data_IF_081130357320
#
_entry.id   IF_081130357320
#
_cell.length_a   1.000
_cell.length_b   1.000
_cell.length_c   1.000
_cell.angle_alpha   90.00
_cell.angle_beta   90.00
_cell.angle_gamma   90.00
#
_symmetry.space_group_name_H-M   'P 1'
#
loop_
_entity.id
_entity.type
_entity.pdbx_description
1 polymer ?
#
# COMPACT_ATOMS: atom_id res chain seq x y z
N UNK A 1 68.75 16.16 -45.07
CA UNK A 1 69.05 16.57 -43.73
C UNK A 1 67.80 16.90 -42.69
N UNK A 2 67.97 16.16 -41.27
CA UNK A 2 67.62 16.64 -40.20
C UNK A 2 65.43 16.87 -39.85
N UNK A 3 64.97 16.22 -39.57
CA UNK A 3 64.95 15.09 -38.09
C UNK A 3 64.55 15.43 -37.16
N UNK A 4 63.74 14.13 -36.34
CA UNK A 4 62.92 14.16 -35.00
C UNK A 4 61.58 13.09 -35.48
N UNK A 5 61.72 11.71 -35.01
CA UNK A 5 61.76 10.96 -34.10
C UNK A 5 61.04 11.69 -32.80
N UNK A 6 59.89 11.22 -32.21
CA UNK A 6 60.01 9.90 -31.75
C UNK A 6 58.28 9.00 -31.01
N UNK A 7 58.18 7.60 -31.13
CA UNK A 7 57.40 6.68 -29.76
C UNK A 7 55.84 6.83 -29.86
N UNK A 8 54.91 6.01 -29.47
CA UNK A 8 55.66 4.59 -29.05
C UNK A 8 55.01 3.54 -29.66
N UNK A 9 55.76 2.17 -30.17
CA UNK A 9 54.84 1.18 -30.00
C UNK A 9 54.53 0.43 -28.87
N UNK A 10 53.48 -0.18 -29.29
CA UNK A 10 53.05 -1.50 -27.77
C UNK A 10 51.29 -1.79 -28.51
N UNK A 11 51.50 -2.52 -29.70
CA UNK A 11 50.60 -3.67 -29.77
C UNK A 11 51.11 -5.28 -29.48
N UNK A 12 50.76 -5.21 -28.05
CA UNK A 12 50.79 -6.51 -27.59
C UNK A 12 49.79 -7.34 -28.13
N UNK A 13 49.83 -8.60 -28.76
CA UNK A 13 48.89 -9.39 -29.30
C UNK A 13 48.35 -10.19 -27.34
N UNK A 14 47.40 -9.65 -26.87
CA UNK A 14 46.49 -10.82 -25.95
C UNK A 14 45.34 -10.99 -26.40
N UNK A 15 45.27 -12.45 -26.73
CA UNK A 15 43.86 -12.92 -27.89
C UNK A 15 43.42 -13.67 -26.09
N UNK A 16 43.00 -12.77 -25.47
CA UNK A 16 41.63 -13.38 -24.35
C UNK A 16 40.15 -13.49 -25.03
N UNK A 17 40.18 -14.20 -25.21
CA UNK A 17 38.71 -14.91 -24.94
C UNK A 17 37.66 -14.75 -24.51
N UNK A 18 36.73 -13.64 -24.71
CA UNK A 18 35.92 -12.76 -23.94
C UNK A 18 34.80 -14.58 -23.51
N UNK A 19 34.72 -14.92 -22.44
CA UNK A 19 33.58 -16.38 -22.56
C UNK A 19 32.71 -15.32 -21.19
N UNK A 20 31.37 -15.39 -21.71
CA UNK A 20 30.46 -14.53 -21.23
C UNK A 20 29.60 -15.69 -19.74
N UNK A 21 30.40 -16.86 -20.07
CA UNK A 21 29.74 -17.60 -18.64
C UNK A 21 31.07 -17.85 -17.27
N UNK A 22 32.10 -16.76 -17.67
CA UNK A 22 32.86 -16.87 -16.47
C UNK A 22 32.26 -16.11 -15.09
N UNK A 23 32.52 -16.95 -13.98
CA UNK A 23 31.36 -16.75 -12.95
C UNK A 23 32.23 -15.64 -12.72
N UNK A 24 31.75 -14.44 -12.14
CA UNK A 24 32.47 -12.83 -12.06
C UNK A 24 33.07 -13.25 -10.46
N UNK A 25 34.38 -13.71 -10.39
CA UNK A 25 34.75 -13.45 -8.89
C UNK A 25 34.40 -12.26 -8.18
N UNK A 26 33.50 -12.48 -6.82
CA UNK A 26 32.87 -11.08 -5.89
C UNK A 26 34.23 -10.38 -5.33
N UNK A 27 34.57 -9.06 -5.87
CA UNK A 27 35.37 -8.76 -4.86
C UNK A 27 35.27 -8.43 -3.16
N UNK A 28 36.61 -8.63 -2.42
CA UNK A 28 36.37 -8.86 -1.11
C UNK A 28 35.68 -8.49 -0.24
N UNK A 29 34.92 -7.26 -0.64
CA UNK A 29 34.11 -6.50 0.10
C UNK A 29 32.84 -6.60 0.76
N UNK A 30 32.58 -7.31 -0.24
CA UNK A 30 31.02 -8.03 -0.57
C UNK A 30 31.08 -9.04 0.94
N UNK A 31 31.39 -8.92 1.85
CA UNK A 31 31.22 -9.66 3.11
C UNK A 31 29.69 -8.78 3.65
N UNK A 32 28.63 -9.44 3.55
CA UNK A 32 28.00 -9.78 4.57
C UNK A 32 27.46 -7.84 5.39
N UNK A 33 27.41 -7.28 4.74
CA UNK A 33 26.22 -5.89 5.67
C UNK A 33 25.59 -6.46 6.31
N UNK A 34 25.73 -6.74 7.33
CA UNK A 34 25.16 -6.98 9.13
C UNK A 34 23.77 -6.19 8.71
N UNK A 35 23.13 -6.86 8.44
CA UNK A 35 21.46 -6.03 8.54
C UNK A 35 21.55 -5.55 9.47
N UNK A 36 21.12 -4.52 9.66
CA UNK A 36 20.86 -3.40 10.76
C UNK A 36 19.10 -3.43 10.67
N UNK A 37 18.65 -4.76 11.76
CA UNK A 37 17.59 -4.87 12.24
C UNK A 37 17.60 -3.75 12.76
N UNK A 38 16.90 -2.51 12.63
CA UNK A 38 16.49 -1.87 13.29
C UNK A 38 15.18 -2.73 13.66
N UNK A 39 15.49 -2.10 15.53
CA UNK A 39 15.01 -2.58 16.60
C UNK A 39 13.55 -1.79 16.30
N UNK A 40 12.11 -2.85 15.90
CA UNK A 40 11.29 -2.75 15.27
C UNK A 40 10.72 -2.04 16.53
N UNK A 41 10.09 -0.89 16.36
CA UNK A 41 9.37 -0.12 17.43
C UNK A 41 8.92 -1.35 18.49
N UNK A 42 8.93 -1.26 19.81
CA UNK A 42 8.02 -1.76 20.47
C UNK A 42 6.44 -0.98 20.43
N UNK A 43 5.73 -1.79 19.76
CA UNK A 43 4.40 -1.04 19.69
C UNK A 43 4.06 -1.10 21.11
N UNK A 44 3.64 -0.18 21.61
CA UNK A 44 2.63 -0.34 23.62
C UNK A 44 1.36 -0.41 23.24
N UNK A 45 1.00 -1.05 24.09
CA UNK A 45 -0.91 -0.47 23.94
C UNK A 45 -0.37 0.56 24.33
N UNK A 46 -1.48 1.50 24.30
CA UNK A 46 -1.92 2.75 24.75
C UNK A 46 -2.94 2.62 25.40
N UNK A 47 -3.20 2.99 26.90
CA UNK A 47 -3.85 3.24 27.67
C UNK A 47 -5.06 4.05 27.48
N UNK A 48 -4.61 5.27 26.66
CA UNK A 48 -5.82 6.39 26.61
C UNK A 48 -6.55 6.08 24.96
N UNK A 49 -6.09 5.16 24.28
CA UNK A 49 -6.68 5.07 22.68
C UNK A 49 -6.62 3.01 22.79
N UNK A 50 -7.40 3.17 21.78
CA UNK A 50 -8.13 1.60 21.80
C UNK A 50 -8.03 1.20 20.50
N UNK A 51 -7.76 0.48 19.91
CA UNK A 51 -7.69 0.12 18.25
C UNK A 51 -8.47 -1.24 17.86
N UNK A 52 -9.52 -1.44 16.94
CA UNK A 52 -9.92 -2.78 16.88
C UNK A 52 -9.77 -2.46 14.77
N UNK A 53 -9.18 -3.59 14.74
CA UNK A 53 -9.01 -3.81 12.86
C UNK A 53 -9.49 -5.10 12.65
N UNK A 54 -10.57 -4.53 11.32
CA UNK A 54 -11.34 -5.63 10.24
C UNK A 54 -10.13 -6.70 10.09
N UNK A 55 -10.62 -7.67 9.49
CA UNK A 55 -9.38 -8.85 8.57
C UNK A 55 -9.18 -7.69 7.31
N UNK A 56 -9.58 -6.73 6.89
CA UNK A 56 -8.77 -5.60 6.11
C UNK A 56 -7.81 -5.16 6.64
N UNK A 57 -7.25 -5.08 7.93
CA UNK A 57 -6.15 -4.15 8.64
C UNK A 57 -6.71 -2.57 8.72
N UNK A 58 -7.70 -2.14 8.41
CA UNK A 58 -8.17 -1.44 8.58
C UNK A 58 -9.14 -0.99 9.86
N UNK A 59 -8.89 0.13 11.03
CA UNK A 59 -10.15 0.53 11.70
C UNK A 59 -11.21 0.06 11.89
N UNK A 60 -12.32 -0.54 12.58
CA UNK A 60 -13.20 -0.46 12.66
C UNK A 60 -13.63 0.04 14.04
N UNK A 61 -13.43 -0.09 14.98
CA UNK A 61 -13.55 0.93 16.18
C UNK A 61 -12.28 1.60 16.26
N UNK A 62 -12.73 3.00 17.02
CA UNK A 62 -11.78 3.82 17.61
C UNK A 62 -12.03 4.22 18.79
N UNK A 63 -11.93 4.37 20.60
CA UNK A 63 -11.81 4.36 21.34
C UNK A 63 -10.87 5.39 21.50
N UNK A 64 -11.07 7.07 22.19
CA UNK A 64 -10.41 7.84 22.94
C UNK A 64 -10.89 8.10 24.10
N UNK A 65 -10.04 8.02 25.15
CA UNK A 65 -10.11 7.91 26.59
C UNK A 65 -10.27 9.48 27.13
N UNK A 66 -11.02 10.31 27.99
CA UNK A 66 -11.56 11.43 28.02
C UNK A 66 -9.65 12.17 28.21
N UNK A 67 -9.25 11.44 28.78
CA UNK A 67 -7.82 12.45 29.36
C UNK A 67 -7.11 12.30 27.84
N UNK A 68 -7.23 11.76 26.53
CA UNK A 68 -6.37 11.91 25.37
C UNK A 68 -6.15 13.18 25.34
N UNK A 69 -6.86 14.43 25.32
CA UNK A 69 -6.48 15.50 24.71
C UNK A 69 -5.60 16.18 25.65
N UNK A 70 -5.41 15.91 26.76
CA UNK A 70 -4.59 16.51 28.03
C UNK A 70 -3.55 15.93 27.78
N UNK A 71 -3.49 14.70 27.49
CA UNK A 71 -2.04 13.91 27.94
C UNK A 71 -1.36 13.47 26.26
N UNK A 72 -1.50 14.25 25.15
CA UNK A 72 -0.97 14.24 24.03
C UNK A 72 -0.65 16.19 23.96
N UNK A 73 0.13 16.71 23.27
CA UNK A 73 0.30 17.38 22.09
C UNK A 73 -0.46 17.76 21.16
N UNK A 74 -0.65 18.74 20.70
CA UNK A 74 -2.19 18.89 19.48
C UNK A 74 -1.16 17.93 18.04
N UNK A 75 0.03 18.81 17.94
CA UNK A 75 0.66 17.78 16.68
C UNK A 75 0.94 16.69 17.01
N UNK A 76 0.69 15.79 17.90
CA UNK A 76 0.73 14.53 17.84
C UNK A 76 -0.48 13.72 18.45
N UNK A 77 -1.85 14.10 17.87
CA UNK A 77 -2.62 13.85 17.60
C UNK A 77 -3.16 12.26 17.24
N UNK A 78 -2.73 13.28 15.81
CA UNK A 78 -2.59 12.26 14.62
C UNK A 78 -1.33 11.09 14.98
N UNK A 79 -0.28 10.85 15.67
CA UNK A 79 1.00 10.07 15.34
C UNK A 79 0.18 9.29 16.78
N UNK A 80 -0.04 9.48 17.82
CA UNK A 80 -0.73 8.90 18.88
C UNK A 80 -1.87 7.76 17.94
N UNK A 81 -2.94 7.83 17.41
CA UNK A 81 -3.81 6.90 17.15
C UNK A 81 -2.91 6.09 16.19
N UNK A 82 -2.08 6.75 15.40
CA UNK A 82 -1.08 5.88 14.61
C UNK A 82 -0.47 4.43 15.41
N UNK A 83 0.03 4.94 16.66
CA UNK A 83 0.93 4.19 17.32
C UNK A 83 0.03 3.22 17.64
N UNK A 84 -1.49 3.35 18.27
CA UNK A 84 -2.32 2.48 18.40
C UNK A 84 -2.74 0.95 17.69
N UNK A 85 -3.19 2.30 16.52
CA UNK A 85 -3.28 1.21 14.94
C UNK A 85 -2.60 0.33 14.88
N UNK A 86 -1.05 0.73 14.50
CA UNK A 86 0.32 -0.30 14.54
C UNK A 86 -0.18 -1.22 15.45
N UNK A 87 -0.33 -0.87 17.23
CA UNK A 87 -0.17 -1.85 18.26
C UNK A 87 -1.34 -3.15 17.82
N UNK A 88 -3.25 -2.42 17.33
CA UNK A 88 -4.04 -3.31 16.61
C UNK A 88 -3.59 -4.01 15.40
N UNK A 89 -2.69 -3.56 14.57
CA UNK A 89 -2.61 -4.66 13.68
C UNK A 89 -1.60 -5.79 14.30
N UNK A 90 -0.51 -5.42 14.96
CA UNK A 90 0.25 -6.44 15.48
C UNK A 90 -0.68 -7.47 15.96
N UNK A 91 -1.31 -6.65 17.01
CA UNK A 91 -2.42 -8.12 18.10
C UNK A 91 -3.12 -9.09 17.07
N UNK A 92 -4.38 -8.38 15.97
CA UNK A 92 -4.46 -8.59 15.13
C UNK A 92 -4.17 -9.89 13.98
N UNK A 93 -2.88 -9.71 13.59
CA UNK A 93 -1.72 -10.57 13.35
C UNK A 93 -1.36 -12.00 14.18
N UNK A 94 -1.32 -12.04 15.45
CA UNK A 94 -0.83 -12.82 16.68
C UNK A 94 -2.41 -13.29 16.74
N UNK A 95 -3.64 -12.76 16.70
CA UNK A 95 -5.06 -13.49 16.74
C UNK A 95 -5.29 -14.47 16.01
N UNK A 96 -4.59 -14.20 14.31
CA UNK A 96 -4.88 -14.87 13.40
C UNK A 96 -3.79 -16.25 13.08
N UNK A 97 -2.30 -15.77 13.60
CA UNK A 97 -1.62 -17.12 13.53
C UNK A 97 -2.28 -18.24 15.10
N UNK A 98 -2.47 -17.76 15.87
CA UNK A 98 -3.80 -18.40 16.95
C UNK A 98 -4.18 -19.22 16.62
N UNK A 99 -5.26 -18.58 15.75
CA UNK A 99 -6.35 -19.08 15.40
C UNK A 99 -6.15 -20.35 14.07
N UNK A 100 -5.27 -19.79 13.50
CA UNK A 100 -5.02 -20.56 12.01
C UNK A 100 -5.88 -20.05 11.09
N UNK A 101 -6.23 -18.54 11.39
CA UNK A 101 -7.16 -18.26 10.23
C UNK A 101 -6.22 -17.49 9.31
N UNK A 102 -6.56 -18.04 7.98
CA UNK A 102 -6.29 -16.87 6.84
C UNK A 102 -7.09 -15.68 6.32
N UNK A 103 -6.34 -14.28 6.28
CA UNK A 103 -6.79 -13.39 6.36
C UNK A 103 -7.28 -13.72 4.54
N UNK A 104 -8.61 -12.83 4.29
CA UNK A 104 -8.82 -12.21 2.99
C UNK A 104 -7.78 -11.95 2.19
N UNK A 105 -7.20 -12.48 1.25
CA UNK A 105 -6.39 -11.59 0.48
C UNK A 105 -6.99 -9.97 0.13
N UNK A 106 -5.89 -9.44 0.24
CA UNK A 106 -5.61 -7.78 -0.10
C UNK A 106 -6.10 -7.42 -1.37
N UNK A 107 -5.12 -7.81 -2.27
CA UNK A 107 -5.19 -8.30 -3.69
C UNK A 107 -6.04 -9.40 -4.17
N UNK A 108 -7.32 -8.83 -4.71
CA UNK A 108 -7.65 -9.80 -5.61
C UNK A 108 -7.27 -10.63 -6.31
N UNK A 109 -7.68 -12.03 -6.49
CA UNK A 109 -7.09 -12.91 -7.40
C UNK A 109 -7.71 -12.68 -9.22
N UNK A 110 -6.97 -13.55 -9.84
CA UNK A 110 -7.42 -13.65 -11.36
C UNK A 110 -8.69 -13.75 -11.33
N UNK A 111 -9.57 -14.62 -11.08
CA UNK A 111 -10.77 -14.74 -11.06
C UNK A 111 -11.90 -13.61 -10.57
N UNK A 112 -11.89 -13.12 -9.62
CA UNK A 112 -12.31 -12.05 -8.86
C UNK A 112 -12.51 -10.99 -10.03
N UNK A 113 -11.23 -10.69 -10.89
CA UNK A 113 -11.08 -9.58 -11.14
C UNK A 113 -11.46 -9.36 -12.81
N UNK A 114 -11.66 -11.04 -13.08
CA UNK A 114 -11.80 -10.97 -14.68
C UNK A 114 -13.34 -10.52 -15.28
N UNK A 115 -13.79 -10.38 -14.73
CA UNK A 115 -15.25 -10.36 -15.36
C UNK A 115 -15.49 -8.60 -14.94
N UNK A 116 -14.64 -8.47 -14.21
CA UNK A 116 -14.86 -6.22 -14.07
C UNK A 116 -13.86 -5.95 -15.24
N UNK A 117 -12.75 -6.69 -15.58
CA UNK A 117 -11.80 -6.29 -16.71
C UNK A 117 -12.03 -6.40 -17.82
N UNK A 118 -12.83 -7.13 -18.23
CA UNK A 118 -13.72 -7.55 -19.64
C UNK A 118 -14.83 -6.73 -19.60
N UNK A 119 -15.90 -6.23 -18.84
CA UNK A 119 -16.76 -5.30 -18.77
C UNK A 119 -16.40 -3.74 -19.13
N UNK A 120 -14.96 -3.31 -19.60
CA UNK A 120 -14.57 -2.05 -19.77
C UNK A 120 -14.65 -2.16 -21.11
N UNK A 121 -14.87 -1.01 -21.36
CA UNK A 121 -15.45 -0.24 -23.37
C UNK A 121 -14.16 0.54 -24.16
N UNK A 122 -13.20 1.33 -22.75
CA UNK A 122 -12.19 1.67 -23.47
C UNK A 122 -11.05 1.21 -22.42
N UNK A 123 -9.50 2.13 -23.27
CA UNK A 123 -8.27 1.02 -22.56
C UNK A 123 -8.15 2.14 -21.68
N UNK A 124 -8.70 3.43 -21.99
CA UNK A 124 -8.03 4.47 -20.49
C UNK A 124 -9.34 3.67 -19.07
N UNK A 125 -10.23 2.53 -19.23
CA UNK A 125 -11.28 2.67 -18.04
C UNK A 125 -10.39 1.44 -17.87
N UNK A 126 -9.88 0.39 -18.62
CA UNK A 126 -9.32 -0.70 -18.33
C UNK A 126 -8.31 -0.76 -17.91
N UNK A 127 -6.84 0.41 -17.62
CA UNK A 127 -6.18 0.71 -17.08
C UNK A 127 -6.64 1.08 -16.08
N UNK A 128 -7.67 2.35 -15.52
CA UNK A 128 -7.95 2.62 -14.27
C UNK A 128 -8.63 1.68 -13.61
N UNK A 129 -9.56 0.38 -14.16
CA UNK A 129 -9.60 -0.26 -13.12
C UNK A 129 -8.62 -1.16 -12.62
N UNK A 130 -7.66 -1.98 -13.61
CA UNK A 130 -6.32 -2.63 -13.43
C UNK A 130 -5.43 -1.83 -12.27
N UNK A 131 -5.28 -0.83 -12.28
CA UNK A 131 -4.42 0.53 -11.15
C UNK A 131 -5.17 0.27 -10.02
N UNK A 132 -6.63 0.10 -9.74
CA UNK A 132 -7.15 0.49 -8.85
C UNK A 132 -7.64 -1.16 -7.87
N UNK A 133 -7.34 -2.11 -8.81
CA UNK A 133 -7.39 -3.63 -8.23
C UNK A 133 -5.97 -4.16 -7.78
N UNK A 134 -5.03 -3.43 -8.69
CA UNK A 134 -3.59 -4.35 -8.11
C UNK A 134 -2.77 -3.71 -7.69
N UNK A 135 -3.00 -2.03 -7.99
CA UNK A 135 -2.14 -1.43 -7.22
C UNK A 135 -2.60 -0.57 -5.86
N UNK A 136 -1.85 -0.64 -4.66
CA UNK A 136 -2.04 -0.35 -3.38
C UNK A 136 -1.78 1.23 -3.13
N UNK A 137 -3.10 1.82 -4.29
CA UNK A 137 -2.65 3.37 -4.60
C UNK A 137 -3.26 4.06 -2.69
N UNK A 138 -2.33 5.09 -2.73
CA UNK A 138 -3.28 5.58 -1.21
C UNK A 138 -4.54 6.60 -1.76
N UNK A 139 -5.72 6.77 -0.89
CA UNK A 139 -7.15 7.52 -0.67
C UNK A 139 -7.00 8.29 -0.05
N UNK A 140 -6.89 9.67 -0.45
CA UNK A 140 -7.23 10.53 0.73
C UNK A 140 -8.78 10.86 1.03
N UNK A 141 -9.04 10.69 2.27
CA UNK A 141 -10.56 10.74 2.49
C UNK A 141 -10.35 11.82 3.71
N UNK A 142 -11.87 12.85 3.84
CA UNK A 142 -11.74 13.54 4.65
C UNK A 142 -13.08 13.70 5.90
N UNK A 143 -12.76 13.67 6.96
CA UNK A 143 -13.88 13.72 7.98
C UNK A 143 -14.87 14.86 7.46
N UNK A 144 -16.37 15.12 8.26
CA UNK A 144 -17.14 15.51 7.86
C UNK A 144 -17.31 17.21 8.49
N UNK A 145 -16.31 16.91 9.56
CA UNK A 145 -15.83 18.09 10.45
C UNK A 145 -14.94 19.21 9.47
N UNK A 146 -15.15 20.45 9.46
CA UNK A 146 -14.25 21.27 8.87
C UNK A 146 -13.89 22.82 10.16
N UNK A 147 -12.63 22.93 9.66
CA UNK A 147 -12.08 24.22 10.73
C UNK A 147 -12.89 25.57 10.59
N UNK A 148 -11.58 26.49 11.63
CA UNK A 148 -12.86 27.67 10.94
C UNK A 148 -12.05 28.62 10.03
N UNK A 149 -11.40 27.62 8.79
CA UNK A 149 -10.89 28.06 7.44
C UNK A 149 -11.27 27.44 6.45
N UNK A 150 -12.56 26.68 6.80
CA UNK A 150 -13.27 25.56 5.37
C UNK A 150 -12.53 24.17 5.03
N UNK A 151 -11.41 23.98 5.85
CA UNK A 151 -10.69 23.05 6.03
C UNK A 151 -10.64 21.45 6.84
N UNK A 152 -10.86 20.69 5.80
CA UNK A 152 -11.20 19.67 6.90
C UNK A 152 -10.15 19.50 8.03
N UNK A 153 -11.11 19.21 9.10
CA UNK A 153 -11.11 18.85 10.37
C UNK A 153 -9.95 17.41 10.90
N UNK A 154 -10.34 16.63 10.30
CA UNK A 154 -9.57 14.74 9.74
C UNK A 154 -9.51 14.65 8.21
N UNK A 155 -8.30 14.46 7.89
CA UNK A 155 -7.81 13.52 7.11
C UNK A 155 -7.31 12.35 6.94
N UNK A 156 -6.97 11.37 6.72
CA UNK A 156 -7.12 10.25 6.55
C UNK A 156 -6.58 9.52 5.36
N UNK A 157 -5.55 9.04 5.12
CA UNK A 157 -5.15 8.56 4.01
C UNK A 157 -4.49 7.17 4.25
N UNK A 158 -5.12 6.15 3.17
CA UNK A 158 -5.27 4.65 3.69
C UNK A 158 -4.93 4.27 2.04
N UNK A 159 -4.71 2.57 1.89
CA UNK A 159 -5.06 2.00 0.79
C UNK A 159 -5.97 0.84 1.43
N UNK A 160 -6.31 0.03 0.55
CA UNK A 160 -7.36 -0.68 0.33
C UNK A 160 -7.09 -1.88 2.13
N UNK A 161 -5.76 -1.84 1.98
CA UNK A 161 -5.30 -2.83 3.19
C UNK A 161 -4.68 -2.59 4.25
N UNK A 162 -4.24 -1.07 4.33
CA UNK A 162 -3.31 -0.47 5.65
C UNK A 162 -3.56 1.18 5.34
N UNK A 163 -4.01 1.35 6.79
CA UNK A 163 -3.93 2.96 7.12
C UNK A 163 -3.03 3.23 7.07
N UNK A 164 -2.38 4.59 6.51
CA UNK A 164 -0.86 4.81 6.06
C UNK A 164 -0.37 6.28 6.88
N UNK A 165 -1.61 7.11 7.15
CA UNK A 165 -1.56 8.52 8.14
C UNK A 165 -2.75 8.67 8.21
N UNK A 166 -3.25 8.99 9.51
CA UNK A 166 -4.15 10.25 9.90
C UNK A 166 -3.78 11.45 10.18
N UNK A 167 -3.96 12.74 10.07
CA UNK A 167 -4.22 14.15 10.46
C UNK A 167 -5.67 14.65 11.15
N UNK A 168 -5.15 15.45 12.35
CA UNK A 168 -6.69 16.05 12.97
C UNK A 168 -5.66 17.25 12.87
N UNK A 169 -6.64 18.25 12.52
CA UNK A 169 -6.47 19.50 12.95
C UNK A 169 -6.87 19.97 14.52
N UNK A 170 -5.96 20.59 15.15
CA UNK A 170 -5.88 21.34 16.55
C UNK A 170 -6.85 21.97 17.05
N UNK A 171 -7.28 22.76 15.97
CA UNK A 171 -8.51 23.62 16.24
C UNK A 171 -9.62 23.35 16.06
N UNK A 172 -9.94 22.59 15.29
CA UNK A 172 -10.79 21.95 14.95
C UNK A 172 -11.50 20.46 16.65
N UNK A 173 -10.54 19.92 16.65
CA UNK A 173 -9.92 19.25 17.99
C UNK A 173 -10.51 19.55 19.07
N UNK A 174 -9.64 20.44 19.04
CA UNK A 174 -10.35 21.51 20.82
C UNK A 174 -11.32 21.38 20.82
N UNK A 175 -12.51 21.79 20.44
CA UNK A 175 -14.35 21.97 19.91
C UNK A 175 -14.57 21.15 20.18
N UNK A 176 -13.89 19.62 19.69
CA UNK A 176 -14.97 18.39 19.42
C UNK A 176 -14.91 17.59 19.95
N UNK A 177 -16.19 16.72 20.15
CA UNK A 177 -15.83 15.73 21.46
C UNK A 177 -15.21 14.79 20.60
N UNK A 178 -14.11 14.02 21.78
CA UNK A 178 -12.92 12.88 21.58
C UNK A 178 -14.25 11.49 20.56
N UNK A 179 -15.67 11.78 21.49
CA UNK A 179 -16.02 10.33 20.70
C UNK A 179 -16.49 10.67 19.00
N UNK A 180 -16.77 11.98 18.41
CA UNK A 180 -16.95 12.45 17.18
C UNK A 180 -15.63 12.57 16.55
N UNK A 181 -14.32 12.69 16.60
CA UNK A 181 -12.87 12.27 16.07
C UNK A 181 -12.79 10.65 15.87
N UNK A 182 -13.25 10.21 17.23
CA UNK A 182 -13.38 8.59 16.95
C UNK A 182 -14.40 7.97 15.50
N UNK A 183 -15.50 8.21 15.98
CA UNK A 183 -16.01 8.43 15.11
C UNK A 183 -15.85 8.56 13.27
N UNK A 184 -15.50 9.46 13.09
CA UNK A 184 -14.97 10.10 12.10
C UNK A 184 -13.83 9.32 11.19
N UNK A 185 -12.42 8.54 11.91
CA UNK A 185 -11.93 8.35 11.53
C UNK A 185 -12.22 6.52 10.93
N UNK A 186 -13.61 6.10 11.86
CA UNK A 186 -14.06 4.95 11.31
C UNK A 186 -14.56 5.09 10.40
N UNK A 187 -15.53 6.03 9.93
CA UNK A 187 -16.38 6.75 8.80
C UNK A 187 -15.57 6.98 7.34
N UNK A 188 -14.09 7.52 7.62
CA UNK A 188 -12.97 7.83 6.43
C UNK A 188 -12.75 6.16 6.41
N UNK A 189 -12.49 5.74 7.29
CA UNK A 189 -12.05 4.29 7.21
C UNK A 189 -12.87 3.23 6.23
N UNK A 190 -14.21 3.44 6.35
CA UNK A 190 -15.07 2.85 6.03
C UNK A 190 -15.81 3.20 4.08
N UNK A 191 -15.28 4.28 3.94
CA UNK A 191 -15.33 5.02 2.30
C UNK A 191 -14.31 4.42 1.76
N UNK A 192 -13.13 4.04 2.46
CA UNK A 192 -12.19 3.56 1.95
C UNK A 192 -12.25 1.94 1.82
N UNK A 193 -12.88 1.77 2.63
CA UNK A 193 -13.61 -0.07 2.13
C UNK A 193 -14.40 -0.09 1.27
N UNK A 194 -15.65 0.77 1.05
CA UNK A 194 -16.17 0.83 -0.08
C UNK A 194 -16.08 1.49 -1.34
N UNK A 195 -14.84 1.72 -1.28
CA UNK A 195 -14.18 1.57 -2.93
C UNK A 195 -13.61 0.56 -3.24
N UNK A 196 -13.60 -0.62 -2.73
CA UNK A 196 -13.20 -2.15 -2.84
C UNK A 196 -14.29 -2.54 -4.28
N UNK A 197 -14.31 -2.76 -5.62
CA UNK A 197 -14.78 -3.19 -6.49
C UNK A 197 -15.55 -3.95 -5.92
N UNK A 198 -17.01 -4.10 -6.46
CA UNK A 198 -17.87 -5.33 -5.74
C UNK A 198 -17.46 -6.78 -6.65
N UNK A 199 -17.25 -7.67 -6.09
CA UNK A 199 -16.96 -9.28 -6.58
C UNK A 199 -18.04 -9.55 -7.62
N UNK A 200 -18.37 -9.09 -8.95
CA UNK A 200 -18.85 -10.01 -9.74
C UNK A 200 -18.75 -11.48 -10.13
N UNK A 201 -19.61 -12.33 -9.51
CA UNK A 201 -19.71 -13.91 -10.26
C UNK A 201 -20.27 -13.89 -11.83
N UNK A 202 -19.46 -14.77 -12.37
CA UNK A 202 -19.68 -14.61 -13.70
C UNK A 202 -19.34 -16.24 -13.93
N UNK A 203 -20.81 -16.59 -14.32
CA UNK A 203 -20.42 -18.40 -13.97
C UNK A 203 -20.52 -19.12 -15.45
N UNK A 204 -20.20 -18.09 -16.74
CA UNK A 204 -19.32 -18.96 -17.69
C UNK A 204 -18.13 -18.74 -17.02
N UNK A 205 -16.97 -17.94 -16.30
CA UNK A 205 -15.64 -17.53 -16.00
C UNK A 205 -15.22 -18.55 -15.18
N UNK A 206 -16.41 -18.98 -14.49
CA UNK A 206 -16.25 -19.94 -13.45
C UNK A 206 -15.82 -21.29 -13.67
N UNK A 207 -15.73 -21.46 -15.15
CA UNK A 207 -15.73 -23.06 -15.55
C UNK A 207 -14.34 -22.93 -16.35
N UNK A 208 -13.92 -21.82 -16.73
CA UNK A 208 -12.63 -21.47 -17.43
C UNK A 208 -11.11 -21.71 -16.38
N UNK A 209 -10.17 -22.56 -16.58
CA UNK A 209 -9.14 -22.28 -16.29
C UNK A 209 -8.17 -20.89 -16.08
N UNK A 210 -7.85 -20.67 -15.12
CA UNK A 210 -7.10 -19.29 -14.72
C UNK A 210 -6.25 -19.27 -16.03
N UNK A 211 -5.76 -20.06 -16.80
CA UNK A 211 -4.83 -19.78 -18.11
C UNK A 211 -5.81 -19.62 -18.70
N UNK A 212 -6.80 -19.92 -19.26
CA UNK A 212 -7.70 -19.58 -20.10
C UNK A 212 -8.28 -17.84 -19.93
N UNK A 213 -8.56 -17.81 -18.81
CA UNK A 213 -9.13 -16.52 -18.03
C UNK A 213 -7.75 -15.34 -18.29
N UNK A 214 -6.57 -15.37 -18.30
CA UNK A 214 -5.76 -15.00 -18.53
C UNK A 214 -5.59 -14.34 -19.99
N UNK A 215 -5.63 -15.76 -21.04
CA UNK A 215 -5.91 -15.50 -22.66
C UNK A 215 -7.22 -14.70 -22.88
N UNK A 216 -7.78 -14.36 -22.22
CA UNK A 216 -9.19 -13.65 -22.52
C UNK A 216 -8.88 -12.23 -21.74
N UNK A 217 -8.30 -12.15 -21.03
CA UNK A 217 -7.56 -10.65 -20.34
C UNK A 217 -6.87 -10.02 -21.30
N UNK A 218 -5.78 -10.79 -21.92
CA UNK A 218 -5.13 -10.01 -23.25
C UNK A 218 -5.36 -10.28 -23.92
N UNK A 219 -6.78 -10.66 -24.73
CA UNK A 219 -6.90 -10.27 -25.87
C UNK A 219 -8.00 -9.14 -25.95
N UNK A 220 -8.79 -9.13 -24.94
CA UNK A 220 -9.45 -7.71 -24.49
C UNK A 220 -8.75 -6.77 -24.28
N UNK A 221 -7.44 -6.58 -23.55
CA UNK A 221 -6.77 -5.47 -23.46
C UNK A 221 -6.23 -5.30 -25.00
N UNK A 222 -5.88 -5.69 -25.45
CA UNK A 222 -5.08 -5.83 -27.26
C UNK A 222 -6.51 -5.04 -27.67
N UNK A 223 -7.48 -5.93 -28.05
CA UNK A 223 -9.04 -5.03 -28.72
C UNK A 223 -9.06 -3.73 -27.86
N UNK A 224 -9.00 -3.44 -27.14
CA UNK A 224 -9.16 -2.38 -26.84
C UNK A 224 -7.73 -1.03 -26.54
N UNK A 225 -6.41 -1.26 -26.92
CA UNK A 225 -5.80 -0.55 -27.78
C UNK A 225 -5.69 -0.40 -28.94
N UNK A 226 -6.90 -1.58 -29.72
CA UNK A 226 -6.36 -1.81 -31.63
C UNK A 226 -7.51 -0.56 -31.63
N UNK A 227 -8.77 -0.31 -30.64
CA UNK A 227 -10.28 0.13 -31.60
C UNK A 227 -9.89 1.85 -30.48
N UNK A 228 -9.20 2.05 -30.26
CA UNK A 228 -8.95 3.71 -29.68
C UNK A 228 -8.57 4.45 -30.39
N UNK A 229 -9.55 4.76 -31.20
CA UNK A 229 -9.99 5.76 -32.02
C UNK A 229 -10.68 6.68 -32.06
#
# INVERSE_FOLDING_TARGET
>A
MTGLASKYSLYGDDDESYDPWKPRERPPWEGWGEAHTSPEPVTRQSTLIEVECGLDRLPTAVTLKRAWKDSFAPSQYGQSIMDAYHYAVQELAARLIESGTIPPATIPILREVTPLLLRTRTYEEYLKLYDELFTQKPHTVHGPGYNQYDEPGITVVATRSRLISVAVDPDWAARTDQKYISQDIVVCCAQIRARKPEKVKDIFLDQESDRELAARIVRHEKYLQENEI
#
